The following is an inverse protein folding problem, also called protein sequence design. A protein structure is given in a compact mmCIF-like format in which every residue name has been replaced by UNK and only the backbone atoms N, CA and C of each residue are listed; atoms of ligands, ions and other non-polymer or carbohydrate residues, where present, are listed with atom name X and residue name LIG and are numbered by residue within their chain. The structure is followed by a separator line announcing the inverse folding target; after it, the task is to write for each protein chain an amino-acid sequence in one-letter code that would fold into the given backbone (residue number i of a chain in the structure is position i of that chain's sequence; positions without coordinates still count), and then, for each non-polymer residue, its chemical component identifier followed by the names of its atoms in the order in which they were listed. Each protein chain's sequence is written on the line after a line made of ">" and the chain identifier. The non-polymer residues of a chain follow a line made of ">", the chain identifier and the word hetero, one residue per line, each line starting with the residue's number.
data_IF_606102044298
#
_entry.id   IF_606102044298
#
_cell.length_a   1.000
_cell.length_b   1.000
_cell.length_c   1.000
_cell.angle_alpha   90.00
_cell.angle_beta   90.00
_cell.angle_gamma   90.00
#
_symmetry.space_group_name_H-M   'P 1'
#
loop_
_entity.id
_entity.type
_entity.pdbx_description
1 polymer ?
#
# COMPACT_ATOMS: atom_id res chain seq x y z
N UNK A 1 -90.84 13.98 -33.55
CA UNK A 1 -91.00 14.48 -34.71
C UNK A 1 -89.52 14.94 -35.40
N UNK A 2 -89.42 14.11 -36.41
CA UNK A 2 -87.77 15.01 -37.50
C UNK A 2 -86.88 14.17 -36.91
N UNK A 3 -85.73 13.67 -37.23
CA UNK A 3 -84.84 13.58 -38.10
C UNK A 3 -83.68 14.59 -38.11
N UNK A 4 -82.50 14.48 -38.57
CA UNK A 4 -81.76 13.35 -39.20
C UNK A 4 -80.05 13.04 -38.80
N UNK A 5 -79.77 12.04 -38.89
CA UNK A 5 -77.94 11.75 -39.66
C UNK A 5 -77.41 12.86 -39.65
N UNK A 6 -75.83 12.78 -39.53
CA UNK A 6 -74.98 11.75 -39.52
C UNK A 6 -73.56 12.26 -38.24
N UNK A 7 -72.55 11.01 -37.65
CA UNK A 7 -71.84 9.55 -38.56
C UNK A 7 -71.80 8.44 -37.80
N UNK A 8 -71.13 7.64 -37.54
CA UNK A 8 -70.03 7.22 -38.01
C UNK A 8 -68.23 7.72 -37.06
N UNK A 9 -67.51 6.94 -37.22
CA UNK A 9 -67.56 5.02 -36.82
C UNK A 9 -65.39 5.05 -36.47
N UNK A 10 -65.19 4.40 -35.71
CA UNK A 10 -63.56 3.20 -35.82
C UNK A 10 -62.74 3.27 -34.38
N UNK A 11 -62.70 1.89 -34.58
CA UNK A 11 -61.78 0.91 -34.25
C UNK A 11 -60.84 1.60 -32.76
N UNK A 12 -60.46 0.22 -32.00
CA UNK A 12 -60.42 -0.80 -31.54
C UNK A 12 -59.56 -1.43 -30.84
N UNK A 13 -59.38 -2.11 -29.73
CA UNK A 13 -58.13 -2.88 -28.63
C UNK A 13 -58.32 -2.32 -27.83
N UNK A 14 -58.25 -2.19 -26.56
CA UNK A 14 -57.05 -3.52 -25.62
C UNK A 14 -56.78 -2.38 -24.71
N UNK A 15 -55.97 -3.48 -23.35
CA UNK A 15 -56.26 -4.62 -22.83
C UNK A 15 -56.79 -4.65 -21.25
N UNK A 16 -56.77 -5.51 -20.47
CA UNK A 16 -56.36 -6.09 -19.48
C UNK A 16 -56.69 -5.08 -17.71
N UNK A 17 -57.34 -5.28 -17.43
CA UNK A 17 -57.54 -5.47 -16.07
C UNK A 17 -56.21 -5.38 -14.98
N UNK A 18 -56.07 -4.41 -14.19
CA UNK A 18 -55.91 -4.88 -12.79
C UNK A 18 -56.78 -5.42 -11.42
N UNK A 19 -56.12 -5.75 -10.95
CA UNK A 19 -57.48 -5.91 -10.17
C UNK A 19 -57.04 -5.41 -8.45
N UNK A 20 -58.08 -5.02 -7.22
CA UNK A 20 -57.72 -4.40 -6.03
C UNK A 20 -56.99 -4.67 -4.83
N UNK A 21 -56.05 -3.09 -4.88
CA UNK A 21 -55.92 -2.98 -3.05
C UNK A 21 -54.82 -4.31 -2.81
N UNK A 22 -53.99 -4.17 -2.50
CA UNK A 22 -53.11 -4.47 -1.05
C UNK A 22 -52.58 -2.82 -0.54
N UNK A 23 -52.71 -2.85 0.69
CA UNK A 23 -52.87 -1.76 1.50
C UNK A 23 -51.38 -1.17 1.59
N UNK A 24 -51.60 0.42 0.74
CA UNK A 24 -50.07 1.38 0.88
C UNK A 24 -50.81 2.34 1.34
N UNK A 25 -50.01 2.46 2.59
CA UNK A 25 -50.13 4.15 3.21
C UNK A 25 -48.93 4.37 2.34
N UNK A 26 -49.53 5.60 1.61
CA UNK A 26 -48.11 6.68 0.93
C UNK A 26 -47.73 7.39 2.17
N UNK A 27 -46.28 6.68 2.17
CA UNK A 27 -45.19 7.67 3.03
C UNK A 27 -45.20 8.86 1.96
N UNK A 28 -45.30 9.84 1.82
CA UNK A 28 -44.65 10.86 1.33
C UNK A 28 -43.39 11.11 1.45
N UNK A 29 -42.42 10.53 0.30
CA UNK A 29 -41.46 10.47 -0.30
C UNK A 29 -41.30 12.13 -0.42
N UNK A 30 -41.42 13.06 0.36
CA UNK A 30 -40.43 14.17 -0.15
C UNK A 30 -39.30 13.68 -0.67
N UNK A 31 -39.53 14.35 -1.84
CA UNK A 31 -37.92 13.76 -2.56
C UNK A 31 -36.51 14.24 -1.66
N UNK A 32 -35.72 13.51 -1.14
CA UNK A 32 -34.73 13.54 -0.32
C UNK A 32 -33.87 15.11 -0.64
N UNK A 33 -34.28 16.24 0.40
CA UNK A 33 -33.79 17.52 0.45
C UNK A 33 -32.70 17.03 0.38
N UNK A 34 -32.06 17.57 -1.12
CA UNK A 34 -30.23 16.97 -1.53
C UNK A 34 -29.73 18.20 -0.74
N UNK A 35 -29.30 18.43 0.21
CA UNK A 35 -28.45 18.91 1.20
C UNK A 35 -27.18 19.26 1.09
N UNK A 36 -26.67 19.41 -0.27
CA UNK A 36 -25.63 19.50 -0.96
C UNK A 36 -25.11 21.03 -0.22
N UNK A 37 -24.42 20.70 0.86
CA UNK A 37 -23.47 21.81 1.67
C UNK A 37 -22.78 22.74 0.37
N UNK A 38 -23.14 23.67 0.20
CA UNK A 38 -22.17 24.95 -0.80
C UNK A 38 -21.19 25.32 0.18
N UNK A 39 -20.66 23.88 0.25
CA UNK A 39 -19.32 24.88 0.96
C UNK A 39 -18.05 26.14 0.33
N UNK A 40 -18.38 26.04 -0.53
CA UNK A 40 -17.45 27.37 -0.95
C UNK A 40 -17.72 28.56 -1.10
N UNK A 41 -18.49 29.38 0.16
CA UNK A 41 -18.20 30.95 -0.56
C UNK A 41 -17.17 31.28 -0.38
N UNK A 42 -16.39 31.28 -1.73
CA UNK A 42 -15.36 32.04 -2.51
C UNK A 42 -15.93 33.44 -2.57
N UNK A 43 -15.23 34.18 -1.38
CA UNK A 43 -15.42 35.59 -1.27
C UNK A 43 -15.06 35.89 -0.01
N UNK A 44 -13.98 36.02 0.77
CA UNK A 44 -13.77 36.67 1.71
C UNK A 44 -11.90 37.05 0.76
N UNK A 45 -11.36 37.76 1.29
CA UNK A 45 -9.99 37.79 1.40
C UNK A 45 -9.20 37.76 2.40
N UNK A 46 -9.19 36.31 2.79
CA UNK A 46 -8.58 35.66 4.38
C UNK A 46 -7.09 36.29 4.42
N UNK A 47 -6.67 37.29 5.72
CA UNK A 47 -4.99 37.73 5.74
C UNK A 47 -5.13 36.23 6.61
N UNK A 48 -4.18 35.94 7.23
CA UNK A 48 -3.55 35.35 8.29
C UNK A 48 -3.15 36.56 8.95
N UNK A 49 -3.50 36.18 10.27
CA UNK A 49 -2.65 36.67 11.88
C UNK A 49 -1.80 37.01 11.52
N UNK A 50 -0.96 37.66 11.31
CA UNK A 50 0.71 37.46 11.89
C UNK A 50 1.42 37.50 13.04
N UNK A 51 2.17 36.12 13.11
CA UNK A 51 3.04 36.04 14.16
C UNK A 51 3.49 37.44 14.91
N UNK A 52 3.89 38.16 13.97
CA UNK A 52 4.73 39.78 14.41
C UNK A 52 3.78 40.55 15.97
N UNK A 53 2.55 40.18 15.79
CA UNK A 53 1.79 41.47 16.63
C UNK A 53 1.44 40.52 17.55
N UNK A 54 1.65 39.10 17.81
CA UNK A 54 1.02 38.46 18.86
C UNK A 54 1.88 38.24 20.35
N UNK A 55 1.47 38.64 21.62
CA UNK A 55 2.27 37.90 23.08
C UNK A 55 2.14 36.56 23.45
N UNK A 56 3.13 36.69 24.09
CA UNK A 56 2.85 35.19 24.95
C UNK A 56 1.63 34.98 25.81
N UNK A 57 0.73 36.01 26.34
CA UNK A 57 -0.78 35.80 26.86
C UNK A 57 -1.46 35.52 25.70
N UNK A 58 -1.27 35.57 24.40
CA UNK A 58 -2.44 35.96 23.08
C UNK A 58 -2.03 34.52 21.94
N UNK A 59 -0.81 34.01 22.42
CA UNK A 59 -0.08 33.04 21.25
C UNK A 59 -0.88 31.71 21.61
N UNK A 60 -1.54 31.41 22.25
CA UNK A 60 -2.39 30.06 22.64
C UNK A 60 -4.02 30.37 21.61
N UNK A 61 -4.28 31.23 22.04
CA UNK A 61 -5.64 31.74 21.51
C UNK A 61 -5.05 32.22 19.96
N UNK A 62 -4.13 32.55 19.25
CA UNK A 62 -3.76 33.09 18.30
C UNK A 62 -3.44 31.79 17.04
N UNK A 63 -2.63 30.68 18.10
CA UNK A 63 -2.64 29.13 17.21
C UNK A 63 -4.17 28.18 17.12
N UNK A 64 -4.69 28.70 18.47
CA UNK A 64 -5.82 28.00 18.23
C UNK A 64 -7.16 28.39 16.83
N UNK A 65 -6.88 29.57 17.05
CA UNK A 65 -7.72 30.32 15.64
C UNK A 65 -7.51 30.18 14.29
N UNK A 66 -6.22 29.95 14.00
CA UNK A 66 -5.32 29.31 12.94
C UNK A 66 -5.93 27.76 12.85
N UNK A 67 -5.46 26.73 13.60
CA UNK A 67 -5.75 25.60 13.56
C UNK A 67 -7.51 24.92 13.37
N UNK A 68 -8.38 26.24 14.22
CA UNK A 68 -10.23 26.47 13.75
C UNK A 68 -10.15 27.12 12.88
N UNK A 69 -9.55 27.46 12.04
CA UNK A 69 -9.98 28.09 10.97
C UNK A 69 -9.49 26.70 9.60
N UNK A 70 -8.65 26.35 9.77
CA UNK A 70 -8.11 24.94 8.93
C UNK A 70 -9.08 23.72 8.81
N UNK A 71 -9.61 23.12 10.26
CA UNK A 71 -10.30 21.92 10.13
C UNK A 71 -11.36 22.87 10.10
N UNK A 72 -11.86 23.57 10.11
CA UNK A 72 -13.61 24.12 9.73
C UNK A 72 -13.35 23.73 7.83
N UNK A 73 -12.33 24.30 7.45
CA UNK A 73 -12.42 24.50 5.32
C UNK A 73 -12.31 22.56 5.32
N UNK A 74 -12.06 21.59 6.57
CA UNK A 74 -12.27 20.23 5.67
C UNK A 74 -13.56 19.74 6.43
N UNK A 75 -14.16 20.39 7.51
CA UNK A 75 -15.39 20.00 8.39
C UNK A 75 -15.14 19.13 9.68
N UNK A 76 -14.14 18.95 10.04
CA UNK A 76 -13.44 18.42 11.44
C UNK A 76 -13.62 19.50 12.78
N UNK A 77 -14.03 19.24 13.87
CA UNK A 77 -14.19 19.80 14.84
C UNK A 77 -12.07 19.75 15.46
N UNK A 78 -12.05 20.58 16.29
CA UNK A 78 -10.77 20.97 16.94
C UNK A 78 -11.01 20.20 17.92
N UNK A 79 -9.94 19.02 18.03
CA UNK A 79 -9.33 18.48 19.08
C UNK A 79 -7.83 18.23 19.72
N UNK A 80 -7.64 19.46 18.60
CA UNK A 80 -6.13 19.20 18.94
C UNK A 80 -4.99 20.38 20.10
N UNK A 81 -4.19 19.66 21.06
CA UNK A 81 -4.22 20.14 22.28
C UNK A 81 -3.26 21.10 21.82
N UNK A 82 -2.62 22.20 22.13
CA UNK A 82 -1.87 23.04 21.99
C UNK A 82 -0.75 23.16 22.94
N UNK A 83 0.50 23.40 22.44
CA UNK A 83 1.52 23.98 23.61
C UNK A 83 2.68 24.27 22.78
N UNK A 84 2.88 25.86 23.44
CA UNK A 84 3.82 26.75 23.25
C UNK A 84 5.10 26.18 23.79
N UNK A 85 6.16 26.38 23.19
CA UNK A 85 7.36 26.20 23.52
C UNK A 85 8.36 27.12 22.88
N UNK A 86 8.55 28.35 23.43
CA UNK A 86 9.49 29.29 23.31
C UNK A 86 10.87 28.40 23.56
N UNK A 87 11.96 29.37 22.51
CA UNK A 87 13.27 28.46 22.18
C UNK A 87 13.60 27.12 21.98
N UNK A 88 12.73 26.68 20.91
CA UNK A 88 12.52 25.23 20.49
C UNK A 88 12.82 25.53 18.96
N UNK A 89 13.09 26.55 18.24
CA UNK A 89 13.37 26.80 16.91
C UNK A 89 12.06 25.73 15.76
N UNK A 90 11.05 25.25 16.05
CA UNK A 90 10.43 24.35 15.91
C UNK A 90 8.68 24.33 15.50
N UNK A 91 8.05 23.63 14.49
CA UNK A 91 6.94 23.70 15.05
C UNK A 91 6.65 22.48 14.40
N UNK A 92 5.90 21.67 15.31
CA UNK A 92 5.43 20.17 14.89
C UNK A 92 4.24 19.61 15.60
N UNK A 93 3.53 18.32 14.92
CA UNK A 93 2.61 17.40 14.85
C UNK A 93 3.02 16.56 16.05
N UNK A 94 2.64 16.06 17.40
CA UNK A 94 3.16 14.98 18.41
C UNK A 94 1.34 14.07 18.87
N UNK A 95 2.01 12.85 19.24
CA UNK A 95 1.38 12.22 19.42
C UNK A 95 1.37 11.94 20.83
N UNK A 96 1.23 11.90 22.13
CA UNK A 96 1.19 11.68 23.20
C UNK A 96 0.40 10.46 23.96
N UNK A 97 0.79 9.68 24.63
CA UNK A 97 -0.24 8.57 24.84
C UNK A 97 -0.64 8.38 26.04
N UNK A 98 -2.09 8.12 26.46
CA UNK A 98 -2.66 8.58 27.56
C UNK A 98 -3.13 6.77 28.13
N UNK A 99 -4.04 6.99 29.04
CA UNK A 99 -4.47 6.00 29.88
C UNK A 99 -5.57 5.52 28.95
N UNK A 100 -6.54 6.12 27.92
CA UNK A 100 -7.73 5.62 27.02
C UNK A 100 -7.19 5.75 25.26
N UNK A 101 -5.97 6.11 24.92
CA UNK A 101 -5.67 6.12 23.58
C UNK A 101 -4.31 7.31 23.73
N UNK A 102 -4.40 8.14 22.38
CA UNK A 102 -3.32 8.67 22.46
C UNK A 102 -4.23 10.76 21.78
N UNK A 103 -3.48 11.38 22.71
CA UNK A 103 -3.63 13.03 22.39
C UNK A 103 -2.78 13.41 21.29
N UNK A 104 -3.13 14.60 20.34
CA UNK A 104 -2.79 14.98 19.43
C UNK A 104 -2.26 16.35 19.78
N UNK A 105 -0.84 17.05 19.63
CA UNK A 105 -0.43 18.25 19.98
C UNK A 105 -0.05 18.63 19.07
N UNK A 106 -0.71 20.12 18.68
CA UNK A 106 0.61 20.96 18.03
C UNK A 106 1.55 21.39 18.94
N UNK A 107 2.87 21.33 19.18
CA UNK A 107 3.94 22.33 19.92
C UNK A 107 4.66 23.65 19.01
N UNK A 108 4.57 23.95 19.30
CA UNK A 108 5.23 25.91 18.41
C UNK A 108 6.26 26.62 19.21
N UNK A 109 6.94 27.09 18.38
CA UNK A 109 7.40 28.44 19.15
C UNK A 109 7.15 29.41 17.94
N UNK A 110 6.63 30.19 18.74
CA UNK A 110 6.25 32.10 17.69
C UNK A 110 7.19 32.55 18.01
N UNK A 111 8.52 32.34 17.87
CA UNK A 111 9.59 33.89 17.77
C UNK A 111 9.67 33.13 16.28
N UNK A 112 10.53 32.01 16.31
CA UNK A 112 10.38 30.84 14.81
C UNK A 112 9.68 31.38 14.31
N UNK A 113 8.56 31.41 14.24
CA UNK A 113 7.49 31.27 13.20
C UNK A 113 7.25 32.84 12.97
N UNK A 114 7.77 33.49 13.17
CA UNK A 114 7.76 35.40 13.01
C UNK A 114 8.82 35.34 12.31
N UNK A 115 10.30 34.36 12.91
CA UNK A 115 11.43 34.79 11.86
C UNK A 115 11.41 34.69 10.46
N UNK A 116 11.02 33.45 10.51
CA UNK A 116 10.75 33.14 9.08
C UNK A 116 9.30 33.58 8.33
N UNK A 117 8.44 34.02 8.88
CA UNK A 117 6.89 34.92 7.87
C UNK A 117 7.76 35.69 7.61
N UNK A 118 8.44 36.35 8.02
CA UNK A 118 9.03 38.31 8.27
C UNK A 118 10.04 37.92 6.65
N UNK A 119 10.34 36.70 6.66
CA UNK A 119 11.54 36.17 5.63
C UNK A 119 11.00 35.65 4.51
N UNK A 120 9.88 35.30 4.10
CA UNK A 120 8.79 34.10 3.15
C UNK A 120 7.75 35.56 2.53
N UNK A 121 6.74 35.14 3.20
CA UNK A 121 5.16 35.80 3.42
C UNK A 121 4.02 35.54 4.32
N UNK A 122 2.81 36.15 4.67
CA UNK A 122 2.10 36.30 5.61
C UNK A 122 1.49 35.14 5.74
N UNK A 123 1.38 34.11 4.58
CA UNK A 123 1.26 32.43 4.27
C UNK A 123 2.17 31.91 4.81
N UNK A 124 3.15 32.12 5.30
CA UNK A 124 4.08 31.49 6.11
C UNK A 124 3.55 30.16 7.11
N UNK A 125 2.68 30.79 7.95
CA UNK A 125 2.51 29.77 9.42
C UNK A 125 0.95 29.50 9.02
N UNK A 126 0.38 29.33 8.55
CA UNK A 126 -0.77 29.17 7.92
C UNK A 126 -0.47 27.74 7.39
N UNK A 127 0.60 28.22 6.44
CA UNK A 127 1.09 27.04 5.58
C UNK A 127 1.91 25.51 6.36
N UNK A 128 2.84 25.93 7.88
CA UNK A 128 3.35 25.59 8.26
C UNK A 128 1.86 24.55 9.11
N UNK A 129 1.49 25.09 9.83
CA UNK A 129 0.78 24.63 11.04
C UNK A 129 -0.79 23.66 9.82
N UNK A 130 -0.97 24.13 8.55
CA UNK A 130 -1.55 23.20 7.44
C UNK A 130 -0.88 22.01 7.63
N UNK A 131 0.89 21.92 7.24
CA UNK A 131 1.55 20.93 7.21
C UNK A 131 1.29 19.91 8.42
N UNK A 132 1.81 20.89 9.47
CA UNK A 132 1.40 19.60 10.81
C UNK A 132 0.27 19.48 10.99
N UNK A 133 -1.11 20.00 10.63
CA UNK A 133 -2.09 19.44 10.53
C UNK A 133 -2.60 18.20 9.71
N UNK A 134 -1.74 18.01 8.72
CA UNK A 134 -1.38 17.23 7.43
C UNK A 134 -1.04 15.86 8.18
N UNK A 135 0.04 15.97 9.01
CA UNK A 135 0.83 14.85 9.60
C UNK A 135 -0.21 13.85 10.32
N UNK A 136 -1.30 15.13 11.24
CA UNK A 136 -2.14 14.16 11.99
C UNK A 136 -3.40 13.53 11.36
N UNK A 137 -3.88 14.36 10.21
CA UNK A 137 -5.01 13.92 9.83
C UNK A 137 -4.63 12.77 8.68
N UNK A 138 -3.64 12.56 8.08
CA UNK A 138 -3.57 11.42 7.23
C UNK A 138 -2.75 10.20 8.28
N UNK A 139 -2.91 10.14 9.56
CA UNK A 139 -2.36 9.52 10.75
C UNK A 139 -0.58 9.25 10.90
N UNK A 140 0.35 10.28 10.28
CA UNK A 140 1.53 10.19 10.13
C UNK A 140 2.41 10.17 11.46
N UNK A 141 1.62 10.67 12.69
CA UNK A 141 1.96 10.56 13.86
C UNK A 141 1.68 9.46 14.49
N UNK A 142 1.11 8.40 14.24
CA UNK A 142 0.75 7.19 14.91
C UNK A 142 1.40 6.26 14.73
N UNK A 143 2.56 5.98 14.38
CA UNK A 143 3.63 5.77 14.35
C UNK A 143 4.78 5.31 14.70
N UNK A 144 5.41 6.38 15.65
CA UNK A 144 6.54 6.45 16.26
C UNK A 144 7.52 6.93 15.44
N UNK A 145 7.81 6.45 14.38
CA UNK A 145 8.74 6.24 13.32
C UNK A 145 8.52 8.21 12.65
N UNK A 146 9.27 9.05 13.12
CA UNK A 146 9.42 10.26 12.34
C UNK A 146 9.57 10.84 10.99
N UNK A 147 9.52 12.27 10.80
CA UNK A 147 9.98 12.77 9.46
C UNK A 147 10.61 11.53 8.47
N UNK A 148 9.85 11.30 6.98
CA UNK A 148 9.81 10.70 6.34
C UNK A 148 9.43 11.02 4.75
N UNK A 149 10.26 11.17 3.92
CA UNK A 149 10.55 11.83 2.62
C UNK A 149 8.73 11.61 1.87
N UNK A 150 8.13 10.99 1.75
CA UNK A 150 6.65 9.94 1.53
C UNK A 150 6.01 11.34 2.71
N UNK A 151 6.29 10.80 3.87
CA UNK A 151 4.78 11.70 4.56
C UNK A 151 5.07 13.81 4.52
N UNK A 152 6.30 13.99 4.39
CA UNK A 152 6.31 15.41 4.06
C UNK A 152 5.76 15.92 3.12
N UNK A 153 6.01 14.75 1.93
CA UNK A 153 5.19 15.09 0.62
C UNK A 153 3.99 15.17 0.69
N UNK A 154 3.38 14.12 1.42
CA UNK A 154 1.52 14.44 1.68
C UNK A 154 1.31 15.29 2.30
N UNK A 155 1.96 15.29 3.69
CA UNK A 155 1.36 17.01 4.28
C UNK A 155 2.15 18.32 3.86
N UNK A 156 2.79 18.72 2.96
CA UNK A 156 3.00 19.50 1.67
C UNK A 156 2.12 19.79 1.08
N UNK A 157 1.32 18.67 0.53
CA UNK A 157 0.01 18.43 -0.35
C UNK A 157 -1.61 18.92 0.24
N UNK A 158 -1.08 18.75 1.46
CA UNK A 158 -2.27 19.09 2.53
C UNK A 158 -2.39 20.69 2.96
N UNK A 159 -1.12 21.20 2.95
CA UNK A 159 -0.85 22.42 2.83
C UNK A 159 -1.11 23.21 1.96
N UNK A 160 -1.04 22.54 0.62
CA UNK A 160 -1.31 23.57 -0.62
C UNK A 160 -3.09 23.62 -0.72
N UNK A 161 -3.56 22.46 -0.65
CA UNK A 161 -4.97 23.00 -0.51
C UNK A 161 -5.60 23.57 0.37
N UNK A 162 -5.11 23.68 1.46
CA UNK A 162 -5.73 24.51 2.84
C UNK A 162 -5.18 26.10 2.40
N UNK A 163 -3.63 26.53 1.87
CA UNK A 163 -3.48 27.84 1.36
C UNK A 163 -4.57 28.69 0.26
N UNK A 164 -4.58 27.31 -0.94
CA UNK A 164 -5.73 27.78 -1.38
C UNK A 164 -7.30 28.05 -1.73
N UNK A 165 -7.82 27.20 -0.76
CA UNK A 165 -8.72 27.66 0.07
C UNK A 165 -9.07 28.69 1.07
N UNK A 166 -8.08 28.80 1.65
CA UNK A 166 -7.93 30.39 1.97
C UNK A 166 -7.77 31.47 1.18
N UNK A 167 -7.16 31.13 -0.80
CA UNK A 167 -7.03 32.75 -1.21
C UNK A 167 -5.28 32.84 -1.51
N UNK A 168 -4.68 32.09 -0.77
CA UNK A 168 -3.27 32.23 -1.67
C UNK A 168 -3.13 32.21 -2.74
N UNK A 169 -1.93 32.60 -3.65
CA UNK A 169 -1.64 32.66 -4.83
C UNK A 169 -1.14 30.63 -4.74
N UNK A 170 -0.75 30.27 -6.33
CA UNK A 170 0.56 29.41 -6.32
C UNK A 170 1.65 29.98 -5.92
N UNK A 171 2.11 30.65 -5.76
CA UNK A 171 3.64 31.06 -5.94
C UNK A 171 3.84 31.83 -4.25
N UNK A 172 2.75 32.33 -3.60
CA UNK A 172 3.00 32.63 -2.11
C UNK A 172 3.16 31.34 -1.12
N UNK A 173 2.17 30.11 -1.90
CA UNK A 173 2.51 28.88 -1.44
C UNK A 173 3.48 28.49 -1.25
N UNK A 174 3.83 27.88 -2.87
CA UNK A 174 5.37 27.87 -2.65
C UNK A 174 6.36 28.16 -2.02
N UNK A 175 6.71 29.90 -1.42
CA UNK A 175 7.56 30.45 -0.84
C UNK A 175 7.44 30.02 0.68
N UNK A 176 6.96 29.25 0.79
CA UNK A 176 6.86 29.03 2.22
C UNK A 176 8.10 27.83 2.27
N UNK A 177 8.70 27.37 1.60
CA UNK A 177 9.99 26.43 1.41
C UNK A 177 11.17 27.09 0.37
N UNK A 178 10.68 28.85 0.58
CA UNK A 178 12.12 29.62 -0.05
C UNK A 178 13.30 29.75 0.87
N UNK A 179 13.10 29.71 1.88
CA UNK A 179 14.21 29.25 3.04
C UNK A 179 15.32 28.05 3.01
N UNK A 180 14.88 26.89 2.30
CA UNK A 180 15.27 25.91 2.07
C UNK A 180 16.58 26.41 0.70
N UNK A 181 17.81 25.32 1.04
CA UNK A 181 18.72 25.04 -0.01
C UNK A 181 18.15 24.25 -1.35
N UNK A 182 18.58 24.41 -2.53
CA UNK A 182 18.52 23.38 -3.73
C UNK A 182 18.82 22.10 -3.46
N UNK A 183 19.61 21.72 -2.88
CA UNK A 183 20.28 20.51 -2.62
C UNK A 183 19.72 19.91 -1.46
N UNK A 184 19.39 20.98 -0.64
CA UNK A 184 18.40 20.09 0.92
C UNK A 184 17.37 18.68 0.69
N UNK A 185 17.93 17.95 1.12
CA UNK A 185 17.01 16.58 0.41
C UNK A 185 17.54 15.37 1.57
N UNK A 186 17.05 14.09 1.05
CA UNK A 186 16.82 13.11 2.30
C UNK A 186 18.63 12.94 2.41
N UNK A 187 19.13 12.54 3.96
CA UNK A 187 18.64 11.21 4.31
C UNK A 187 17.23 10.73 4.96
N UNK A 188 16.90 12.38 5.69
CA UNK A 188 15.71 12.49 5.86
C UNK A 188 14.04 12.84 5.44
N UNK A 189 14.73 14.27 5.13
CA UNK A 189 13.53 15.19 4.20
C UNK A 189 13.58 15.38 2.90
N UNK A 190 12.39 15.58 2.22
CA UNK A 190 12.67 15.78 0.39
C UNK A 190 13.03 16.69 -0.09
N UNK A 191 13.91 16.84 -1.14
CA UNK A 191 14.24 17.80 -1.70
C UNK A 191 13.56 19.01 -1.85
N UNK A 192 13.69 20.28 -2.06
CA UNK A 192 13.04 21.64 -1.84
C UNK A 192 11.85 21.47 -2.95
N UNK A 193 12.78 21.03 -4.82
CA UNK A 193 11.69 20.96 -5.81
C UNK A 193 10.61 19.73 -5.62
N UNK A 194 10.98 18.47 -4.66
CA UNK A 194 9.59 18.15 -4.43
C UNK A 194 8.63 18.79 -3.47
N UNK A 195 9.20 19.32 -2.67
CA UNK A 195 8.35 19.79 -1.69
C UNK A 195 7.59 21.21 -2.69
N UNK A 196 8.09 21.74 -3.60
CA UNK A 196 7.64 22.91 -4.40
C UNK A 196 6.45 21.59 -5.60
N UNK A 197 6.65 20.55 -5.77
CA UNK A 197 5.51 20.10 -6.67
C UNK A 197 4.57 19.44 -5.81
N UNK A 198 4.53 19.24 -4.35
CA UNK A 198 3.47 18.54 -3.54
C UNK A 198 2.85 19.73 -2.78
N UNK A 199 3.23 20.80 -2.54
CA UNK A 199 2.56 22.43 -2.15
C UNK A 199 1.58 22.49 -3.48
N UNK A 200 2.32 22.51 -5.11
CA UNK A 200 1.52 22.46 -6.43
C UNK A 200 0.66 21.62 -6.15
N UNK A 201 0.88 20.36 -6.18
CA UNK A 201 -0.50 19.66 -6.21
C UNK A 201 -1.76 19.69 -5.64
N UNK A 202 -1.61 20.05 -4.34
CA UNK A 202 -3.07 20.26 -3.06
C UNK A 202 -3.18 21.31 -4.00
N UNK A 203 -2.48 22.62 -4.01
CA UNK A 203 -3.10 23.84 -4.67
C UNK A 203 -4.29 23.56 -6.04
N UNK A 204 -3.55 22.95 -6.90
CA UNK A 204 -4.21 22.43 -7.65
C UNK A 204 -5.78 21.83 -7.88
N UNK A 205 -5.58 20.99 -7.27
CA UNK A 205 -6.59 20.13 -7.17
C UNK A 205 -7.52 21.32 -6.04
N UNK A 206 -7.26 21.58 -5.15
CA UNK A 206 -8.14 22.36 -4.32
C UNK A 206 -9.16 23.80 -5.52
N UNK A 207 -7.91 24.24 -6.02
CA UNK A 207 -8.78 25.38 -7.42
C UNK A 207 -9.54 24.70 -8.46
N UNK A 208 -9.97 23.44 -8.05
CA UNK A 208 -10.58 22.49 -9.41
C UNK A 208 -10.33 22.75 -9.98
N UNK A 209 -8.63 23.03 -10.57
CA UNK A 209 -8.14 22.86 -12.06
C UNK A 209 -8.10 21.19 -12.52
N UNK A 210 -9.19 20.31 -12.86
CA UNK A 210 -8.74 19.45 -12.84
C UNK A 210 -8.84 18.95 -14.06
N UNK A 211 -7.97 19.49 -14.77
CA UNK A 211 -7.36 18.92 -16.23
C UNK A 211 -6.33 17.59 -15.69
N UNK A 212 -6.25 17.02 -16.43
CA UNK A 212 -5.11 15.59 -16.28
C UNK A 212 -4.29 16.02 -16.31
N UNK A 213 -3.32 17.03 -15.84
CA UNK A 213 -2.26 17.21 -15.70
C UNK A 213 -0.88 17.02 -15.01
N UNK A 214 -0.90 15.43 -14.90
CA UNK A 214 0.31 14.94 -14.30
C UNK A 214 0.96 15.06 -12.72
N UNK A 215 -0.59 14.58 -11.64
CA UNK A 215 -0.48 14.27 -10.82
C UNK A 215 -0.22 12.56 -10.93
N UNK A 216 1.03 12.16 -11.30
CA UNK A 216 1.54 10.94 -10.96
C UNK A 216 1.86 10.51 -9.71
N UNK A 217 1.60 9.60 -9.08
CA UNK A 217 1.85 9.20 -8.20
C UNK A 217 3.21 9.01 -8.06
N UNK A 218 4.27 9.41 -7.15
CA UNK A 218 5.63 9.45 -7.46
C UNK A 218 6.02 8.07 -7.10
N UNK A 219 7.18 7.57 -7.69
CA UNK A 219 7.93 5.62 -7.42
C UNK A 219 8.13 5.09 -6.26
N UNK A 220 7.74 6.24 -5.32
CA UNK A 220 7.56 5.58 -3.89
C UNK A 220 5.98 6.09 -3.33
N UNK A 221 5.26 6.74 -3.87
CA UNK A 221 3.58 6.64 -3.28
C UNK A 221 3.00 5.31 -4.13
N UNK A 222 3.36 5.62 -5.86
CA UNK A 222 2.61 3.90 -6.56
C UNK A 222 3.75 2.53 -5.54
N UNK A 223 4.83 2.85 -5.27
CA UNK A 223 5.34 1.67 -4.50
C UNK A 223 4.80 1.44 -3.14
N UNK A 224 4.35 2.38 -2.59
CA UNK A 224 3.85 1.64 -1.03
C UNK A 224 2.51 0.99 -1.28
N UNK A 225 1.38 1.80 -2.22
CA UNK A 225 0.54 1.04 -2.34
C UNK A 225 0.15 0.37 -3.21
N UNK A 226 0.94 -0.44 -3.76
CA UNK A 226 1.98 -1.77 -4.63
C UNK A 226 2.15 -3.14 -3.64
N UNK A 227 3.13 -2.20 -2.47
CA UNK A 227 3.63 -2.89 -1.43
C UNK A 227 2.29 -3.34 -0.72
N UNK A 228 1.55 -2.55 -0.50
CA UNK A 228 -0.03 -2.75 0.30
C UNK A 228 -1.05 -4.16 -0.39
N UNK A 229 -1.27 -3.96 -1.71
CA UNK A 229 -1.57 -4.77 -2.45
C UNK A 229 -1.54 -5.83 -3.23
N UNK A 230 0.37 -5.78 -2.92
CA UNK A 230 1.09 -7.55 -2.83
C UNK A 230 0.86 -7.96 -1.43
N UNK A 231 1.01 -7.25 0.07
CA UNK A 231 0.37 -7.91 1.36
C UNK A 231 -0.84 -8.61 1.17
N UNK A 232 -1.65 -7.84 0.64
CA UNK A 232 -3.32 -7.90 0.62
C UNK A 232 -3.08 -9.81 -0.06
N UNK A 233 -2.50 -9.65 -1.69
CA UNK A 233 -2.61 -10.53 -2.23
C UNK A 233 -1.57 -12.09 -1.62
N UNK A 234 -0.59 -11.83 -0.91
CA UNK A 234 0.09 -13.20 -0.08
C UNK A 234 -0.83 -13.91 0.39
N UNK A 235 -1.43 -12.96 1.30
CA UNK A 235 -2.61 -13.93 2.11
C UNK A 235 -3.72 -14.20 1.57
N UNK A 236 -3.95 -14.19 0.19
CA UNK A 236 -5.37 -15.00 -0.23
C UNK A 236 -5.21 -16.26 -1.06
N UNK A 237 -5.98 -17.45 -0.28
CA UNK A 237 -5.81 -18.58 -0.35
C UNK A 237 -6.96 -18.62 -1.97
N UNK A 238 -7.91 -17.79 -2.63
CA UNK A 238 -8.17 -18.04 -3.56
C UNK A 238 -7.72 -16.97 -4.88
N UNK A 239 -7.13 -18.29 -5.54
CA UNK A 239 -6.20 -18.31 -6.71
C UNK A 239 -6.63 -16.57 -7.72
N UNK A 240 -8.00 -16.69 -8.15
CA UNK A 240 -8.35 -15.58 -8.94
C UNK A 240 -8.63 -13.96 -8.52
N UNK A 241 -8.67 -13.94 -7.08
CA UNK A 241 -8.44 -12.68 -6.12
C UNK A 241 -7.10 -12.43 -5.72
N UNK A 242 -6.28 -13.51 -5.91
CA UNK A 242 -4.68 -13.77 -5.57
C UNK A 242 -3.98 -12.90 -7.04
N UNK A 243 -4.51 -12.97 -8.37
CA UNK A 243 -4.54 -12.73 -9.62
C UNK A 243 -4.76 -11.03 -9.40
N UNK A 244 -6.36 -10.90 -9.07
CA UNK A 244 -6.76 -9.79 -9.43
C UNK A 244 -5.76 -8.83 -8.48
N UNK A 245 -5.59 -8.70 -7.35
CA UNK A 245 -4.81 -7.69 -6.77
C UNK A 245 -2.97 -7.98 -7.01
N UNK A 246 -2.60 -8.67 -7.50
CA UNK A 246 -1.07 -9.47 -7.92
C UNK A 246 -1.25 -8.11 -9.07
N UNK A 247 -2.21 -8.38 -10.06
CA UNK A 247 -2.15 -7.47 -11.72
C UNK A 247 -2.28 -5.94 -11.09
N UNK A 248 -3.03 -5.80 -9.77
CA UNK A 248 -3.32 -4.32 -8.76
C UNK A 248 -1.97 -3.10 -9.03
N UNK A 249 -1.46 -4.50 -8.09
CA UNK A 249 0.19 -4.05 -6.94
C UNK A 249 0.92 -3.68 -8.50
N UNK A 250 1.02 -4.93 -9.48
CA UNK A 250 1.79 -4.42 -11.14
C UNK A 250 1.58 -3.64 -11.49
N UNK A 251 0.40 -3.26 -11.58
CA UNK A 251 -0.11 -1.67 -12.28
C UNK A 251 0.68 -0.58 -11.71
N UNK A 252 0.34 -0.55 -10.44
CA UNK A 252 1.05 0.99 -9.41
C UNK A 252 2.52 0.56 -9.73
N UNK A 253 3.13 -0.16 -9.32
CA UNK A 253 4.60 -0.67 -8.91
C UNK A 253 5.13 -1.79 -10.70
N UNK A 254 5.46 -1.28 -11.90
CA UNK A 254 6.03 -2.06 -13.05
C UNK A 254 6.76 -2.96 -12.65
N UNK A 255 8.09 -2.28 -11.39
CA UNK A 255 9.27 -2.50 -11.93
C UNK A 255 9.80 -3.49 -10.17
N UNK A 256 8.50 -3.64 -9.37
CA UNK A 256 8.35 -4.49 -8.29
C UNK A 256 8.94 -5.81 -8.66
N UNK A 257 9.83 -6.53 -8.56
CA UNK A 257 10.83 -7.46 -8.85
C UNK A 257 9.70 -9.04 -7.61
N UNK A 258 9.61 -8.50 -6.78
CA UNK A 258 8.45 -9.02 -6.15
C UNK A 258 7.38 -9.38 -6.02
N UNK A 259 6.65 -8.69 -7.33
CA UNK A 259 4.95 -8.50 -7.20
C UNK A 259 5.38 -9.71 -8.63
N UNK A 260 6.20 -9.41 -9.61
CA UNK A 260 6.40 -9.84 -10.62
C UNK A 260 7.16 -11.49 -10.17
N UNK A 261 7.88 -11.47 -9.14
CA UNK A 261 7.71 -12.71 -8.95
C UNK A 261 6.68 -13.94 -8.72
N UNK A 262 5.90 -13.36 -7.89
CA UNK A 262 4.59 -13.72 -6.94
C UNK A 262 4.08 -14.11 -7.98
N UNK A 263 3.61 -13.49 -9.38
CA UNK A 263 2.69 -13.72 -10.42
C UNK A 263 3.11 -14.87 -10.90
N UNK A 264 4.36 -14.84 -11.11
CA UNK A 264 5.41 -16.04 -11.91
C UNK A 264 4.91 -17.30 -11.31
N UNK A 265 5.14 -17.44 -10.32
CA UNK A 265 4.63 -18.73 -9.46
C UNK A 265 3.22 -18.77 -9.50
N UNK A 266 1.80 -17.54 -9.37
CA UNK A 266 0.83 -17.95 -8.99
C UNK A 266 0.44 -18.70 -10.41
N UNK A 267 1.03 -17.83 -11.80
CA UNK A 267 0.58 -18.46 -13.24
C UNK A 267 1.20 -20.51 -13.39
N UNK A 268 2.10 -20.62 -12.64
CA UNK A 268 2.42 -22.02 -12.64
C UNK A 268 1.44 -22.85 -11.79
N UNK A 269 0.77 -22.30 -10.87
CA UNK A 269 -0.21 -22.99 -10.26
C UNK A 269 -1.55 -22.83 -11.03
N UNK A 270 -1.68 -22.18 -12.23
CA UNK A 270 -2.78 -22.05 -13.38
C UNK A 270 -2.67 -22.84 -14.45
N UNK A 271 -1.34 -23.15 -14.48
CA UNK A 271 -0.32 -24.25 -15.53
C UNK A 271 -0.51 -23.08 -16.58
N UNK A 272 -0.41 -21.88 -16.44
CA UNK A 272 -0.01 -21.09 -17.78
C UNK A 272 1.52 -20.53 -17.66
N UNK A 273 2.73 -21.56 -18.91
CA UNK A 273 3.83 -21.86 -18.71
C UNK A 273 4.27 -20.91 -19.09
N UNK A 274 4.04 -19.65 -20.30
CA UNK A 274 3.75 -18.76 -20.81
C UNK A 274 4.08 -17.19 -19.81
N UNK A 275 3.36 -16.98 -19.63
CA UNK A 275 3.02 -15.95 -18.42
C UNK A 275 3.77 -16.49 -17.26
N UNK A 276 4.00 -17.45 -16.53
CA UNK A 276 4.86 -17.78 -15.94
C UNK A 276 6.43 -17.71 -16.09
N UNK A 277 6.48 -17.98 -17.30
CA UNK A 277 8.16 -17.56 -18.23
C UNK A 277 8.24 -16.24 -18.22
N UNK A 278 7.41 -15.58 -19.00
CA UNK A 278 7.41 -14.37 -18.70
C UNK A 278 7.83 -13.44 -17.37
N UNK A 279 6.66 -13.75 -16.14
CA UNK A 279 7.14 -13.06 -15.17
C UNK A 279 8.38 -13.50 -14.15
N UNK A 280 8.52 -14.37 -14.58
CA UNK A 280 10.02 -15.32 -13.52
C UNK A 280 11.04 -14.17 -14.48
N UNK A 281 11.21 -14.45 -15.44
CA UNK A 281 12.56 -13.61 -16.35
C UNK A 281 11.86 -11.89 -16.01
N UNK A 282 11.39 -11.13 -15.75
CA UNK A 282 10.84 -9.88 -15.43
C UNK A 282 11.56 -9.82 -14.20
N UNK A 283 11.07 -10.68 -13.23
CA UNK A 283 11.14 -10.57 -11.70
C UNK A 283 13.18 -10.83 -11.63
N UNK A 284 13.72 -11.71 -12.24
CA UNK A 284 14.92 -11.67 -12.18
C UNK A 284 15.63 -10.89 -12.79
N UNK A 285 15.55 -10.17 -13.66
CA UNK A 285 15.91 -8.89 -14.53
C UNK A 285 16.35 -7.56 -13.89
N UNK A 286 14.77 -7.72 -13.06
CA UNK A 286 14.48 -6.88 -12.23
C UNK A 286 15.44 -6.42 -10.68
N UNK A 287 15.79 -7.21 -9.68
CA UNK A 287 16.16 -7.62 -9.32
C UNK A 287 17.59 -9.14 -9.17
N UNK A 288 18.58 -9.03 -9.59
CA UNK A 288 19.21 -10.41 -10.59
C UNK A 288 20.27 -10.58 -8.48
N UNK A 289 20.20 -10.03 -7.87
CA UNK A 289 20.85 -10.15 -6.53
C UNK A 289 20.07 -10.54 -5.26
N UNK A 290 18.88 -11.46 -5.69
CA UNK A 290 17.84 -11.34 -4.90
C UNK A 290 17.75 -13.20 -4.79
N UNK A 291 18.04 -14.04 -3.76
CA UNK A 291 18.22 -15.47 -4.00
C UNK A 291 17.04 -16.17 -4.07
N UNK A 292 16.05 -15.58 -3.84
CA UNK A 292 14.68 -16.64 -3.59
C UNK A 292 13.80 -15.49 -4.70
N UNK A 293 14.01 -14.53 -5.39
CA UNK A 293 13.65 -14.32 -7.02
C UNK A 293 14.42 -15.64 -7.81
N UNK A 294 15.99 -16.08 -7.73
CA UNK A 294 16.12 -17.06 -8.74
C UNK A 294 15.61 -18.43 -8.23
N UNK A 295 15.18 -18.65 -7.14
CA UNK A 295 14.46 -20.00 -6.79
C UNK A 295 13.14 -20.00 -7.31
N UNK A 296 11.94 -18.89 -7.66
CA UNK A 296 11.30 -19.10 -7.82
C UNK A 296 11.20 -18.97 -9.38
N UNK A 297 12.02 -18.61 -10.01
CA UNK A 297 12.64 -19.03 -11.62
C UNK A 297 13.10 -20.53 -11.65
N UNK A 298 13.63 -21.12 -11.09
CA UNK A 298 13.80 -22.44 -10.55
C UNK A 298 12.52 -23.17 -10.65
N UNK A 299 11.66 -22.97 -9.95
CA UNK A 299 10.39 -23.70 -9.83
C UNK A 299 9.68 -23.64 -11.43
N UNK A 300 9.58 -22.15 -12.28
CA UNK A 300 9.41 -22.38 -13.78
C UNK A 300 9.98 -23.49 -14.60
N UNK A 301 11.35 -23.72 -14.46
CA UNK A 301 12.29 -24.38 -15.37
C UNK A 301 12.08 -25.87 -14.49
N UNK A 302 11.73 -26.14 -13.68
CA UNK A 302 11.47 -27.57 -12.98
C UNK A 302 9.97 -27.78 -13.58
N UNK A 303 9.08 -27.02 -13.15
CA UNK A 303 7.87 -27.29 -14.33
C UNK A 303 8.32 -27.43 -15.87
N UNK A 304 8.87 -26.74 -16.57
CA UNK A 304 9.10 -27.01 -17.69
C UNK A 304 10.34 -28.00 -18.27
N UNK A 305 10.43 -29.14 -17.28
CA UNK A 305 11.82 -30.20 -17.08
C UNK A 305 13.22 -29.68 -17.81
N UNK A 306 13.35 -28.30 -17.91
CA UNK A 306 14.76 -27.66 -18.02
C UNK A 306 15.66 -28.03 -16.93
N UNK A 307 15.83 -29.20 -16.03
CA UNK A 307 16.89 -29.23 -15.02
C UNK A 307 18.59 -28.51 -15.15
N UNK A 308 19.06 -28.25 -15.92
CA UNK A 308 20.27 -27.48 -16.29
C UNK A 308 19.71 -25.42 -16.08
N UNK A 309 19.15 -25.26 -16.21
CA UNK A 309 18.40 -24.31 -15.99
C UNK A 309 17.70 -23.95 -14.70
N UNK A 310 17.07 -25.31 -14.36
CA UNK A 310 16.85 -25.16 -13.02
C UNK A 310 17.91 -25.31 -11.73
N UNK A 311 18.89 -25.99 -12.17
CA UNK A 311 20.18 -26.19 -11.44
C UNK A 311 20.61 -24.68 -11.85
N UNK A 312 21.21 -24.23 -12.70
CA UNK A 312 21.70 -22.53 -12.73
C UNK A 312 20.59 -21.36 -11.74
N UNK A 313 20.10 -21.55 -12.06
CA UNK A 313 18.76 -20.89 -11.09
C UNK A 313 18.65 -21.08 -9.55
N UNK A 314 19.46 -22.29 -9.20
CA UNK A 314 19.33 -22.68 -7.86
C UNK A 314 20.76 -22.56 -7.67
N UNK A 315 22.01 -22.42 -7.79
CA UNK A 315 22.94 -22.10 -7.64
C UNK A 315 23.21 -20.22 -7.38
N UNK A 316 22.29 -19.59 -8.24
CA UNK A 316 21.74 -18.46 -8.18
C UNK A 316 21.39 -18.28 -6.85
N UNK A 317 20.69 -18.79 -6.68
CA UNK A 317 19.52 -18.70 -5.53
C UNK A 317 20.31 -18.53 -4.18
N UNK A 318 21.42 -19.50 -3.73
CA UNK A 318 22.13 -19.57 -3.06
C UNK A 318 22.97 -18.86 -2.81
N UNK A 319 24.05 -18.21 -3.85
CA UNK A 319 24.65 -17.52 -4.17
C UNK A 319 24.44 -15.71 -3.65
N UNK A 320 22.88 -15.72 -4.12
CA UNK A 320 22.37 -14.31 -3.68
C UNK A 320 21.36 -14.50 -2.00
N UNK A 321 21.49 -15.86 -1.24
CA UNK A 321 20.76 -15.87 -0.49
C UNK A 321 21.09 -16.88 0.40
N UNK A 322 22.25 -17.44 1.22
CA UNK A 322 22.71 -18.89 1.67
C UNK A 322 22.03 -19.27 2.16
N UNK A 323 21.11 -18.57 3.32
CA UNK A 323 20.40 -19.37 4.03
C UNK A 323 19.09 -19.67 3.06
N UNK A 324 18.63 -20.55 2.62
CA UNK A 324 17.25 -20.74 1.87
C UNK A 324 17.46 -22.09 1.53
N UNK A 325 16.74 -23.32 2.68
CA UNK A 325 16.45 -24.37 2.61
C UNK A 325 15.71 -24.80 1.43
N UNK A 326 14.43 -24.22 0.62
CA UNK A 326 13.96 -24.87 -0.05
C UNK A 326 14.76 -25.09 -1.75
N UNK A 327 15.57 -24.07 -1.59
CA UNK A 327 16.57 -24.05 -2.90
C UNK A 327 17.37 -25.39 -3.01
N UNK A 328 17.86 -25.79 -1.61
CA UNK A 328 18.70 -26.73 -1.51
C UNK A 328 17.77 -27.91 -1.75
N UNK A 329 17.01 -28.02 -0.84
CA UNK A 329 15.37 -29.17 -1.35
C UNK A 329 15.00 -29.35 -3.31
N UNK A 330 14.92 -28.06 -3.37
CA UNK A 330 15.21 -28.24 -4.91
C UNK A 330 16.58 -28.92 -5.51
N UNK A 331 17.59 -28.67 -5.27
CA UNK A 331 18.44 -29.09 -5.65
C UNK A 331 18.72 -30.57 -5.47
N UNK A 332 18.50 -31.16 -4.23
CA UNK A 332 18.72 -32.39 -3.98
C UNK A 332 17.50 -33.36 -4.61
N UNK A 333 16.13 -32.60 -4.95
CA UNK A 333 15.90 -33.36 -6.33
C UNK A 333 16.28 -33.56 -7.97
N UNK A 334 17.28 -32.80 -8.30
CA UNK A 334 17.86 -32.67 -9.39
C UNK A 334 18.89 -33.93 -8.98
N UNK A 335 19.55 -33.70 -8.07
CA UNK A 335 20.74 -34.84 -7.62
C UNK A 335 20.37 -36.46 -7.64
N UNK A 336 18.83 -36.43 -6.81
CA UNK A 336 18.20 -37.79 -6.69
C UNK A 336 17.60 -38.07 -8.47
N UNK A 337 17.71 -37.63 -9.01
CA UNK A 337 16.97 -38.04 -10.71
C UNK A 337 18.41 -38.46 -11.22
N UNK A 338 19.14 -37.73 -11.35
CA UNK A 338 20.64 -37.73 -11.86
C UNK A 338 21.23 -38.81 -11.13
N UNK A 339 20.49 -39.29 -9.63
CA UNK A 339 21.63 -40.85 -8.85
C UNK A 339 22.33 -40.56 -8.17
N UNK A 340 22.67 -39.51 -8.41
CA UNK A 340 24.21 -38.69 -7.52
C UNK A 340 23.37 -38.49 -5.46
N UNK A 341 23.25 -39.52 -5.88
CA UNK A 341 22.22 -40.18 -4.01
C UNK A 341 23.26 -38.95 -3.16
N UNK A 342 24.88 -38.84 -2.69
CA UNK A 342 25.59 -38.35 -1.60
C UNK A 342 25.24 -36.90 -2.06
N UNK A 343 25.18 -36.47 -3.16
CA UNK A 343 25.10 -34.98 -3.05
C UNK A 343 23.73 -34.76 -3.10
N UNK A 344 22.36 -35.30 -3.20
CA UNK A 344 21.26 -34.84 -2.86
C UNK A 344 21.30 -35.32 -1.59
N UNK A 345 21.79 -36.75 -0.65
CA UNK A 345 21.73 -36.11 0.66
C UNK A 345 22.52 -35.18 1.78
N UNK A 346 23.73 -34.71 1.16
CA UNK A 346 24.93 -33.16 1.90
C UNK A 346 23.56 -32.03 1.55
N UNK A 347 22.66 -31.87 0.24
CA UNK A 347 21.92 -30.56 0.32
C UNK A 347 20.68 -30.88 0.78
N UNK A 348 20.16 -31.97 1.27
CA UNK A 348 19.32 -32.00 2.20
C UNK A 348 19.36 -31.86 3.94
N UNK A 349 20.83 -32.28 4.06
CA UNK A 349 21.62 -32.27 5.43
C UNK A 349 21.86 -30.64 5.48
N UNK A 350 22.37 -29.82 4.64
CA UNK A 350 22.56 -28.16 4.59
C UNK A 350 21.07 -27.81 5.06
N UNK A 351 19.84 -28.00 4.00
CA UNK A 351 18.36 -27.48 4.03
C UNK A 351 18.07 -27.74 5.73
N UNK A 352 18.00 -28.56 6.43
CA UNK A 352 17.93 -29.24 7.45
C UNK A 352 18.36 -28.54 8.39
N UNK A 353 20.14 -28.55 8.66
CA UNK A 353 20.56 -27.38 9.08
C UNK A 353 20.37 -25.66 9.21
N UNK A 354 19.73 -25.43 8.39
CA UNK A 354 19.48 -23.95 8.79
C UNK A 354 17.94 -23.89 9.43
N UNK A 355 17.82 -24.60 10.19
CA UNK A 355 16.20 -24.57 10.93
C UNK A 355 14.88 -24.11 9.84
N UNK A 356 14.80 -25.09 9.03
CA UNK A 356 13.35 -24.82 8.58
C UNK A 356 12.03 -25.47 9.18
N UNK A 357 10.81 -24.26 8.72
CA UNK A 357 9.58 -24.36 9.50
C UNK A 357 9.06 -26.00 9.16
N UNK A 358 8.21 -26.45 9.90
CA UNK A 358 7.93 -27.84 10.45
C UNK A 358 7.64 -28.34 9.29
N UNK A 359 6.60 -27.78 8.38
CA UNK A 359 6.43 -28.04 6.70
C UNK A 359 7.69 -28.20 5.37
N UNK A 360 8.32 -27.68 5.71
CA UNK A 360 9.09 -27.75 4.73
C UNK A 360 10.55 -28.58 5.54
N UNK A 361 11.04 -28.37 6.86
CA UNK A 361 11.37 -30.20 7.39
C UNK A 361 10.89 -30.93 6.65
N UNK A 362 9.24 -31.34 6.90
CA UNK A 362 9.04 -32.23 6.39
C UNK A 362 9.14 -32.55 4.97
N UNK A 363 9.14 -32.24 4.14
CA UNK A 363 9.25 -31.99 2.66
C UNK A 363 10.77 -32.25 2.83
N UNK A 364 11.86 -31.66 3.00
CA UNK A 364 13.10 -32.61 3.64
C UNK A 364 13.38 -33.75 3.69
N UNK A 365 12.68 -34.10 4.98
CA UNK A 365 12.53 -35.72 5.65
C UNK A 365 12.05 -36.56 4.62
N UNK A 366 11.31 -36.26 3.75
CA UNK A 366 10.39 -37.31 3.24
C UNK A 366 11.00 -37.12 1.73
N UNK A 367 11.63 -36.35 1.25
CA UNK A 367 13.63 -36.34 -0.03
C UNK A 367 14.12 -37.29 0.43
N UNK A 368 14.64 -36.88 1.97
CA UNK A 368 15.44 -38.18 2.36
C UNK A 368 15.10 -39.77 2.53
N UNK A 369 13.78 -40.14 2.50
CA UNK A 369 13.20 -41.10 2.69
C UNK A 369 13.35 -41.81 1.32
N UNK A 370 13.09 -41.04 0.02
CA UNK A 370 12.58 -41.23 -1.07
C UNK A 370 14.25 -41.44 -1.74
N UNK A 371 15.36 -40.82 -1.35
CA UNK A 371 16.63 -41.31 -1.61
C UNK A 371 17.05 -42.57 -0.93
N UNK A 372 17.02 -42.85 0.24
CA UNK A 372 17.72 -43.88 0.92
C UNK A 372 16.89 -44.79 0.27
N UNK A 373 15.43 -45.11 0.24
CA UNK A 373 14.94 -45.95 -0.54
C UNK A 373 15.39 -46.68 -1.95
N UNK A 374 16.10 -45.27 -2.58
CA UNK A 374 16.44 -45.89 -3.92
C UNK A 374 17.64 -46.35 -3.93
N UNK A 375 18.49 -45.86 -2.63
CA UNK A 375 19.79 -46.67 -2.42
C UNK A 375 19.59 -47.91 -1.82
N UNK A 376 17.89 -48.33 -1.61
CA UNK A 376 17.73 -49.92 -0.93
C UNK A 376 17.57 -50.16 0.67
N UNK A 377 17.88 -48.47 1.37
CA UNK A 377 18.09 -48.25 2.92
C UNK A 377 16.96 -48.41 3.50
N UNK A 378 16.12 -49.19 3.08
CA UNK A 378 14.27 -49.18 4.33
C UNK A 378 13.86 -49.07 5.08
N UNK A 379 15.17 -49.31 5.96
CA UNK A 379 14.73 -49.23 7.56
C UNK A 379 15.39 -47.49 8.03
N UNK A 380 16.20 -46.65 7.47
CA UNK A 380 16.59 -45.72 7.41
C UNK A 380 15.61 -44.39 6.68
N UNK A 381 14.90 -45.19 5.45
CA UNK A 381 14.09 -44.47 4.69
C UNK A 381 12.41 -44.40 5.21
N UNK A 382 12.40 -45.28 6.09
CA UNK A 382 11.09 -45.58 7.16
C UNK A 382 10.98 -44.50 8.22
N UNK A 383 12.54 -44.54 9.01
CA UNK A 383 12.70 -43.38 9.80
C UNK A 383 12.94 -41.94 9.31
N UNK A 384 13.47 -41.74 8.44
CA UNK A 384 12.76 -40.60 7.88
C UNK A 384 11.36 -39.93 7.19
N UNK A 385 11.01 -40.96 6.73
CA UNK A 385 9.27 -41.05 6.13
C UNK A 385 8.08 -40.79 8.08
N UNK A 386 8.57 -41.29 8.62
CA UNK A 386 8.36 -41.25 10.22
C UNK A 386 8.06 -39.96 10.30
N UNK A 387 9.59 -39.21 10.43
CA UNK A 387 9.96 -38.26 11.04
C UNK A 387 9.14 -37.35 9.79
N UNK A 388 8.99 -37.04 8.67
CA UNK A 388 8.39 -36.16 7.88
C UNK A 388 6.75 -36.16 8.23
N UNK A 389 6.46 -37.17 8.50
CA UNK A 389 4.90 -37.60 9.06
C UNK A 389 4.28 -37.05 10.02
N UNK A 390 5.21 -36.87 11.32
CA UNK A 390 5.46 -36.28 12.50
C UNK A 390 5.31 -34.85 12.44
N UNK A 391 6.32 -34.20 11.97
CA UNK A 391 6.22 -32.43 10.89
C UNK A 391 5.40 -31.75 10.71
N UNK A 392 4.62 -32.75 9.31
CA UNK A 392 3.66 -32.24 8.98
C UNK A 392 2.74 -33.86 8.28
N UNK A 393 1.57 -34.26 9.52
CA UNK A 393 0.40 -35.00 9.75
C UNK A 393 -0.84 -34.83 9.13
N UNK A 394 -1.09 -33.58 8.12
CA UNK A 394 -2.01 -33.36 7.50
C UNK A 394 -1.77 -33.11 6.08
N UNK A 395 -0.40 -33.28 5.56
CA UNK A 395 -0.03 -33.27 4.40
C UNK A 395 -0.80 -34.35 3.44
N UNK A 396 -1.01 -34.24 2.50
CA UNK A 396 -2.10 -35.18 1.48
C UNK A 396 -1.07 -36.08 0.77
N UNK A 397 0.15 -35.54 0.58
CA UNK A 397 1.24 -36.64 -0.48
C UNK A 397 2.07 -37.38 0.93
N UNK A 398 2.23 -36.80 1.76
CA UNK A 398 2.88 -37.80 2.75
C UNK A 398 2.00 -38.96 3.48
N UNK A 399 0.59 -38.60 3.61
CA UNK A 399 -0.14 -39.63 3.69
C UNK A 399 -0.27 -40.56 2.69
N UNK A 400 -0.47 -40.24 1.46
CA UNK A 400 -0.49 -41.18 0.19
C UNK A 400 0.93 -42.16 -0.12
N UNK A 401 2.21 -41.63 0.27
CA UNK A 401 3.15 -42.29 0.30
C UNK A 401 3.68 -42.77 1.48
N UNK A 402 2.61 -43.11 2.65
CA UNK A 402 2.62 -44.45 3.15
C UNK A 402 2.83 -45.66 2.74
N UNK A 403 2.02 -46.19 2.09
CA UNK A 403 2.33 -47.54 1.67
C UNK A 403 3.22 -47.66 0.73
N UNK A 404 4.14 -46.44 0.82
CA UNK A 404 5.71 -46.80 -0.10
C UNK A 404 6.71 -46.82 1.00
N UNK A 405 6.65 -46.64 2.03
CA UNK A 405 7.07 -47.32 3.43
C UNK A 405 6.92 -47.69 4.56
N UNK A 406 5.77 -48.51 4.67
CA UNK A 406 5.36 -49.76 5.48
C UNK A 406 6.08 -50.77 5.27
#
# INVERSE_FOLDING_TARGET
>A
MKKFFIAAWLCLLASAIHAQLRYKKEISYNSPRVFACNFFTSNAAYDPPPAGNVSEETEMKWMNDIVEKILGLVGLQNKIKLYSFPGSDNCSAVCLENSVGSDRYIVFDRLFLQQYEKNTNKWFVMGVVAHELGHHLNGHTLSGYGSRPDKELEADAFAGFILQKLGASREEAKAMFSFLGENDGPPTHPKRAQRYLAIERGWNEAANKSGYANLAFNEADDGQMAERVFYEAQVQTNHKKKLELLKKAQQLYPKHAGINSELGVLYLTLNDNAMANLYTSMAVNQAPYVGWIWMNRAKYYQSAGNVQAQYNCLDSAIKYKPVLPEAYLMRAAIFESEKQYSLSLENIAIGLAMGPEPELAARLFLQKASVQKAQGLKKEAKESYDTASMLDPFNPVIKLMKGSYD
#
